data_IF_920914354714
#
_entry.id   IF_920914354714
#
_cell.length_a   1.000
_cell.length_b   1.000
_cell.length_c   1.000
_cell.angle_alpha   90.00
_cell.angle_beta   90.00
_cell.angle_gamma   90.00
#
_symmetry.space_group_name_H-M   'P 1'
#
loop_
_entity.id
_entity.type
_entity.pdbx_description
1 polymer ?
#
# COMPACT_ATOMS: atom_id res chain seq x y z
N UNK A 1 22.44 -17.41 43.69
CA UNK A 1 22.64 -16.24 43.29
C UNK A 1 22.09 -15.78 42.13
N UNK A 2 21.42 -14.59 41.59
CA UNK A 2 20.86 -14.48 40.15
C UNK A 2 21.46 -13.09 40.08
N UNK A 3 22.27 -13.54 38.67
CA UNK A 3 23.03 -12.48 38.04
C UNK A 3 21.57 -11.80 37.43
N UNK A 4 20.93 -10.13 37.99
CA UNK A 4 20.37 -9.82 37.40
C UNK A 4 21.05 -8.62 36.27
N UNK A 5 20.60 -8.65 35.11
CA UNK A 5 21.20 -8.43 33.63
C UNK A 5 21.38 -6.68 34.21
N UNK A 6 22.55 -6.39 34.04
CA UNK A 6 23.22 -4.75 34.25
C UNK A 6 22.56 -4.24 33.16
N UNK A 7 21.23 -3.15 33.12
CA UNK A 7 21.06 -2.52 31.79
C UNK A 7 21.87 -1.34 32.26
N UNK A 8 22.74 -1.19 30.62
CA UNK A 8 23.80 0.10 30.79
C UNK A 8 23.34 1.71 31.10
N UNK A 9 23.57 2.09 32.21
CA UNK A 9 23.43 3.70 32.91
C UNK A 9 23.76 4.71 31.52
N UNK A 10 22.81 5.06 30.85
CA UNK A 10 22.72 5.63 29.97
C UNK A 10 21.52 5.71 28.87
N UNK A 11 20.75 4.68 28.46
CA UNK A 11 20.45 3.99 27.28
C UNK A 11 18.86 4.40 28.12
N UNK A 12 18.12 5.48 27.46
CA UNK A 12 17.30 5.65 28.21
C UNK A 12 15.91 5.00 27.63
N UNK A 13 15.21 4.36 28.19
CA UNK A 13 14.12 3.08 28.15
C UNK A 13 13.27 3.94 26.87
N UNK A 14 13.13 3.03 26.43
CA UNK A 14 11.87 2.94 25.07
C UNK A 14 10.38 3.64 26.29
N UNK A 15 9.90 4.35 26.20
CA UNK A 15 8.44 4.77 26.62
C UNK A 15 7.52 3.76 26.12
N UNK A 16 6.22 2.85 26.78
CA UNK A 16 5.49 2.57 25.79
C UNK A 16 4.65 3.53 24.71
N UNK A 17 4.51 5.01 24.69
CA UNK A 17 4.24 5.34 23.86
C UNK A 17 5.64 5.28 22.16
N UNK A 18 6.98 5.16 22.45
CA UNK A 18 7.42 4.93 21.43
C UNK A 18 7.22 3.82 20.59
N UNK A 19 6.86 2.57 21.80
CA UNK A 19 6.78 1.56 21.02
C UNK A 19 5.42 1.01 20.31
N UNK A 20 4.41 2.02 20.52
CA UNK A 20 3.22 2.20 20.15
C UNK A 20 3.35 2.87 18.81
N UNK A 21 4.16 3.90 18.77
CA UNK A 21 4.78 4.89 17.46
C UNK A 21 5.26 3.61 16.20
N UNK A 22 6.43 3.54 16.69
CA UNK A 22 6.88 2.13 16.06
C UNK A 22 6.37 1.06 15.31
N UNK A 23 5.04 0.74 16.34
CA UNK A 23 4.48 -0.34 15.87
C UNK A 23 3.57 0.00 14.65
N UNK A 24 2.73 1.23 15.28
CA UNK A 24 1.85 1.97 14.53
C UNK A 24 2.87 2.24 12.94
N UNK A 25 3.98 2.65 12.96
CA UNK A 25 4.55 3.07 11.32
C UNK A 25 5.11 1.60 10.63
N UNK A 26 5.44 0.87 11.67
CA UNK A 26 5.82 -0.34 10.74
C UNK A 26 4.45 -1.22 10.28
N UNK A 27 3.12 -1.02 11.03
CA UNK A 27 1.91 -1.30 10.03
C UNK A 27 1.58 -1.00 8.76
N UNK A 28 1.58 0.63 9.44
CA UNK A 28 1.71 1.20 7.79
C UNK A 28 2.77 1.13 6.43
N UNK A 29 3.88 1.03 6.84
CA UNK A 29 4.80 0.64 5.69
C UNK A 29 4.56 -0.83 5.32
N UNK A 30 4.17 -1.85 6.12
CA UNK A 30 3.71 -3.06 5.55
C UNK A 30 2.44 -3.11 5.12
N UNK A 31 1.36 -2.01 5.08
CA UNK A 31 0.50 -1.80 4.02
C UNK A 31 0.60 -1.51 2.86
N UNK A 32 1.57 -0.24 2.64
CA UNK A 32 1.75 0.56 1.77
C UNK A 32 3.07 -0.92 0.76
N UNK A 33 3.69 -1.23 1.59
CA UNK A 33 4.72 -2.17 0.60
C UNK A 33 3.67 -3.56 0.20
N UNK A 34 2.62 -3.54 0.46
CA UNK A 34 1.52 -5.13 0.40
C UNK A 34 0.89 -4.10 -0.82
N UNK A 35 0.65 -3.11 -0.73
CA UNK A 35 -0.12 -2.24 -1.95
C UNK A 35 0.58 -2.35 -3.23
N UNK A 36 2.20 -2.10 -2.91
CA UNK A 36 3.15 -1.91 -4.09
C UNK A 36 3.51 -2.80 -4.56
N UNK A 37 3.50 -3.99 -4.05
CA UNK A 37 3.36 -4.81 -4.09
C UNK A 37 2.51 -5.91 -5.76
N UNK A 38 1.11 -5.27 -4.94
CA UNK A 38 0.27 -5.61 -5.69
C UNK A 38 0.26 -4.97 -6.93
N UNK A 39 0.42 -4.12 -6.63
CA UNK A 39 0.46 -3.07 -8.00
C UNK A 39 1.57 -3.56 -8.71
N UNK A 40 2.90 -4.00 -8.56
CA UNK A 40 3.46 -4.32 -9.26
C UNK A 40 3.30 -5.45 -10.15
N UNK A 41 2.68 -6.74 -9.47
CA UNK A 41 2.35 -7.83 -9.88
C UNK A 41 1.30 -7.78 -10.91
N UNK A 42 0.29 -6.83 -10.50
CA UNK A 42 -1.04 -6.46 -11.65
C UNK A 42 -0.54 -5.46 -12.36
N UNK A 43 0.34 -4.87 -12.78
CA UNK A 43 0.86 -4.15 -14.11
C UNK A 43 2.23 -4.91 -14.53
N UNK A 44 2.44 -5.72 -14.10
CA UNK A 44 3.27 -6.25 -14.92
C UNK A 44 2.68 -7.57 -15.82
N UNK A 45 1.63 -7.56 -15.93
CA UNK A 45 0.67 -8.56 -16.90
C UNK A 45 0.53 -8.33 -17.91
N UNK A 46 0.79 -9.21 -18.99
CA UNK A 46 0.69 -8.08 -20.60
C UNK A 46 -0.65 -8.24 -20.49
N UNK A 47 -1.22 -8.75 -20.00
CA UNK A 47 -3.04 -8.15 -20.62
C UNK A 47 -3.36 -7.03 -20.09
N UNK A 48 -3.20 -6.72 -18.97
CA UNK A 48 -3.02 -5.23 -17.90
C UNK A 48 -2.66 -4.47 -18.93
N UNK A 49 -1.27 -4.27 -19.53
CA UNK A 49 -0.67 -3.76 -19.90
C UNK A 49 -1.05 -3.47 -21.39
N UNK A 50 -1.63 -4.37 -22.38
CA UNK A 50 -2.07 -4.13 -23.06
C UNK A 50 -3.69 -3.47 -23.10
N UNK A 51 -4.43 -3.72 -22.37
CA UNK A 51 -5.99 -2.62 -21.90
C UNK A 51 -5.55 -1.33 -21.63
N UNK A 52 -4.54 -1.03 -20.46
CA UNK A 52 -3.79 -0.06 -20.26
C UNK A 52 -3.72 1.16 -21.51
N UNK A 53 -2.56 0.31 -22.36
CA UNK A 53 -2.41 0.53 -23.55
C UNK A 53 -3.61 1.19 -24.13
N UNK A 54 -4.41 0.45 -24.72
CA UNK A 54 -5.51 0.47 -25.63
C UNK A 54 -6.69 1.74 -24.99
N UNK A 55 -6.58 1.65 -23.88
CA UNK A 55 -7.45 2.76 -23.13
C UNK A 55 -6.61 4.12 -23.20
N UNK A 56 -5.49 4.44 -23.04
CA UNK A 56 -4.35 5.67 -23.00
C UNK A 56 -4.90 6.22 -24.83
N UNK A 57 -4.68 4.98 -25.42
CA UNK A 57 -4.97 5.49 -26.92
C UNK A 57 -6.31 6.28 -27.34
N UNK A 58 -7.26 5.91 -26.22
CA UNK A 58 -8.81 6.54 -26.58
C UNK A 58 -8.38 8.38 -26.47
N UNK A 59 -7.60 8.88 -26.07
CA UNK A 59 -7.39 10.02 -25.59
C UNK A 59 -8.51 10.84 -24.58
N UNK A 60 -9.00 9.85 -23.87
CA UNK A 60 -9.93 10.33 -23.22
C UNK A 60 -9.88 10.23 -21.48
N UNK A 61 -8.48 9.69 -21.21
CA UNK A 61 -8.10 9.68 -19.74
C UNK A 61 -6.18 10.40 -20.24
N UNK A 62 -6.23 10.95 -18.89
CA UNK A 62 -4.89 12.13 -19.04
C UNK A 62 -3.42 11.19 -19.23
N UNK A 63 -3.67 10.18 -18.16
CA UNK A 63 -2.76 9.48 -17.49
C UNK A 63 -3.00 7.92 -17.29
N UNK A 64 -1.84 7.07 -17.00
CA UNK A 64 -2.15 5.51 -16.38
C UNK A 64 -2.72 5.97 -15.41
N UNK A 65 -2.77 6.82 -14.25
CA UNK A 65 -2.98 6.60 -12.90
C UNK A 65 -4.80 7.28 -13.42
N UNK A 66 -5.23 7.91 -14.01
CA UNK A 66 -6.35 8.38 -14.50
C UNK A 66 -7.33 7.01 -14.85
N UNK A 67 -6.75 6.17 -15.63
CA UNK A 67 -7.26 4.92 -16.22
C UNK A 67 -7.71 3.99 -14.79
N UNK A 68 -6.79 3.41 -14.43
CA UNK A 68 -6.79 3.39 -13.35
C UNK A 68 -7.93 3.54 -12.02
N UNK A 69 -7.83 4.64 -11.77
CA UNK A 69 -8.55 5.19 -11.23
C UNK A 69 -10.04 5.68 -11.69
N UNK A 70 -10.83 5.73 -12.63
CA UNK A 70 -11.94 5.87 -13.28
C UNK A 70 -12.11 4.53 -13.46
N UNK A 71 -11.33 3.52 -13.95
CA UNK A 71 -11.96 2.29 -14.38
C UNK A 71 -12.24 1.29 -12.82
N UNK A 72 -11.56 2.20 -12.05
CA UNK A 72 -12.22 0.84 -10.52
C UNK A 72 -13.34 1.91 -10.47
N UNK A 73 -13.35 3.08 -10.80
CA UNK A 73 -15.09 3.52 -10.13
C UNK A 73 -16.17 3.37 -10.95
N UNK A 74 -15.96 2.93 -12.38
CA UNK A 74 -16.62 2.30 -13.25
C UNK A 74 -17.29 0.94 -13.15
N UNK A 75 -16.06 0.27 -12.51
CA UNK A 75 -16.16 -1.26 -12.09
C UNK A 75 -16.92 -1.46 -10.49
N UNK A 76 -17.11 -0.52 -9.77
CA UNK A 76 -17.81 -0.40 -8.74
C UNK A 76 -19.17 -0.09 -8.77
N UNK A 77 -19.72 0.93 -9.80
CA UNK A 77 -20.83 0.70 -10.60
C UNK A 77 -21.70 -0.41 -11.28
N UNK A 78 -20.98 -0.88 -12.07
CA UNK A 78 -21.31 -1.99 -12.28
C UNK A 78 -21.34 -3.24 -11.49
N UNK A 79 -20.63 -3.15 -10.52
CA UNK A 79 -20.61 -4.24 -9.66
C UNK A 79 -21.66 -4.50 -8.46
N UNK A 80 -21.45 -3.39 -7.85
CA UNK A 80 -22.43 -2.89 -6.79
C UNK A 80 -23.61 -2.12 -7.33
N UNK A 81 -24.80 -2.67 -7.43
CA UNK A 81 -26.47 -2.08 -8.01
C UNK A 81 -26.18 -1.16 -6.69
N UNK A 82 -26.37 0.06 -6.96
CA UNK A 82 -26.53 0.86 -6.10
C UNK A 82 -28.10 0.42 -5.81
N UNK A 83 -28.27 -0.06 -4.31
CA UNK A 83 -29.79 -0.23 -3.75
C UNK A 83 -30.57 1.20 -3.55
#
# INVERSE_FOLDING_TARGET
>A
MSIMASHEPGAQLLTPEDVDHDVSALAEALLEQRAERIAHNVLMRSDVQEALQQLLATRLYANEEDVIARSLRALQVAVVPQS
#
